data_IF_955684089610
#
_entry.id   IF_955684089610
#
_cell.length_a   1.000
_cell.length_b   1.000
_cell.length_c   1.000
_cell.angle_alpha   90.00
_cell.angle_beta   90.00
_cell.angle_gamma   90.00
#
_symmetry.space_group_name_H-M   'P 1'
#
loop_
_entity.id
_entity.type
_entity.pdbx_description
1 polymer ?
#
# COMPACT_ATOMS: atom_id res chain seq x y z
N UNK A 1 -26.98 -22.26 -11.66
CA UNK A 1 -26.26 -23.42 -10.93
C UNK A 1 -25.55 -24.05 -12.84
N UNK A 2 -24.56 -23.27 -12.71
CA UNK A 2 -23.81 -22.95 -14.41
C UNK A 2 -23.87 -24.59 -14.10
N UNK A 3 -24.13 -25.49 -14.77
CA UNK A 3 -23.75 -26.39 -15.38
C UNK A 3 -21.96 -26.76 -15.94
N UNK A 4 -21.55 -27.38 -15.10
CA UNK A 4 -20.13 -28.11 -15.49
C UNK A 4 -20.46 -29.29 -16.89
N UNK A 5 -20.08 -28.57 -18.08
CA UNK A 5 -20.29 -29.62 -19.11
C UNK A 5 -18.53 -30.12 -18.86
N UNK A 6 -18.53 -31.20 -17.89
CA UNK A 6 -17.25 -31.60 -18.32
C UNK A 6 -16.50 -32.40 -19.42
N UNK A 7 -16.59 -31.81 -20.71
CA UNK A 7 -15.24 -32.25 -21.84
C UNK A 7 -14.01 -32.88 -20.91
N UNK A 8 -13.76 -33.74 -21.01
CA UNK A 8 -12.73 -34.54 -20.60
C UNK A 8 -11.38 -33.87 -21.08
N UNK A 9 -10.90 -32.83 -20.83
CA UNK A 9 -9.69 -32.44 -21.14
C UNK A 9 -8.71 -32.87 -19.83
N UNK A 10 -7.89 -33.18 -19.71
CA UNK A 10 -6.62 -33.10 -18.69
C UNK A 10 -6.65 -31.82 -18.00
N UNK A 11 -6.23 -31.72 -16.77
CA UNK A 11 -5.90 -29.90 -16.53
C UNK A 11 -4.56 -29.95 -16.78
N UNK A 12 -4.38 -28.31 -17.00
CA UNK A 12 -2.70 -27.87 -17.36
C UNK A 12 -1.69 -29.07 -16.70
N UNK A 13 -1.83 -29.13 -15.53
CA UNK A 13 -0.64 -29.78 -15.01
C UNK A 13 -0.91 -31.55 -15.61
N UNK A 14 -1.50 -32.53 -15.54
CA UNK A 14 -1.82 -33.45 -16.04
C UNK A 14 -1.05 -33.70 -17.43
N UNK A 15 -1.98 -32.59 -18.47
CA UNK A 15 -0.94 -32.56 -19.75
C UNK A 15 -0.05 -32.26 -20.11
N UNK A 16 0.75 -31.58 -19.41
CA UNK A 16 2.30 -31.10 -18.91
C UNK A 16 3.41 -32.06 -19.18
N UNK A 17 2.41 -32.91 -17.73
CA UNK A 17 3.34 -33.67 -17.01
C UNK A 17 3.10 -35.15 -18.23
N UNK A 18 2.27 -35.46 -19.32
CA UNK A 18 1.84 -36.54 -19.72
C UNK A 18 1.01 -37.33 -19.06
N UNK A 19 0.61 -37.11 -17.97
CA UNK A 19 -0.46 -38.02 -17.55
C UNK A 19 -1.92 -38.02 -17.76
N UNK A 20 -2.66 -39.49 -17.44
CA UNK A 20 -4.26 -39.52 -17.20
C UNK A 20 -4.26 -38.36 -16.07
N UNK A 21 -5.75 -37.73 -16.68
CA UNK A 21 -6.17 -36.52 -15.05
C UNK A 21 -7.18 -37.67 -14.77
N UNK A 22 -7.36 -37.72 -13.68
CA UNK A 22 -8.33 -38.77 -12.73
C UNK A 22 -8.76 -37.99 -11.83
N UNK A 23 -10.40 -38.21 -11.28
CA UNK A 23 -11.35 -37.69 -11.22
C UNK A 23 -10.34 -37.65 -9.29
N UNK A 24 -10.55 -36.16 -8.93
CA UNK A 24 -10.03 -35.98 -7.19
C UNK A 24 -8.21 -35.80 -7.89
N UNK A 25 -7.88 -35.39 -8.85
CA UNK A 25 -6.82 -34.61 -9.20
C UNK A 25 -6.78 -33.73 -8.43
N UNK A 26 -5.61 -33.55 -7.57
CA UNK A 26 -4.80 -32.34 -6.52
C UNK A 26 -4.78 -31.33 -7.37
N UNK A 27 -4.33 -31.38 -9.06
CA UNK A 27 -3.89 -29.90 -9.83
C UNK A 27 -5.39 -29.64 -10.27
N UNK A 28 -6.13 -30.45 -10.44
CA UNK A 28 -6.92 -29.85 -11.19
C UNK A 28 -7.76 -28.89 -11.24
N UNK A 29 -8.17 -28.33 -9.85
CA UNK A 29 -8.98 -27.21 -9.42
C UNK A 29 -8.16 -25.60 -9.85
N UNK A 30 -6.71 -26.15 -9.57
CA UNK A 30 -5.93 -24.62 -9.53
C UNK A 30 -4.90 -24.63 -10.64
N UNK A 31 -4.83 -25.93 -11.66
CA UNK A 31 -4.30 -25.50 -12.97
C UNK A 31 -5.14 -26.09 -14.12
N UNK A 32 -6.44 -25.41 -14.19
CA UNK A 32 -6.85 -25.40 -15.54
C UNK A 32 -6.22 -25.55 -16.94
N UNK A 33 -6.94 -25.97 -17.84
CA UNK A 33 -6.17 -26.14 -19.11
C UNK A 33 -5.94 -24.91 -20.20
N UNK A 34 -6.80 -23.83 -19.69
CA UNK A 34 -6.67 -22.63 -20.35
C UNK A 34 -5.35 -22.13 -20.08
N UNK A 35 -4.87 -21.90 -18.80
CA UNK A 35 -3.80 -21.70 -18.13
C UNK A 35 -2.36 -22.73 -18.05
N UNK A 36 -2.29 -22.95 -19.16
CA UNK A 36 -1.04 -23.67 -19.35
C UNK A 36 0.57 -23.72 -19.08
N UNK A 37 0.75 -22.14 -18.82
CA UNK A 37 1.92 -21.21 -18.68
C UNK A 37 1.85 -21.21 -17.77
N UNK A 38 0.85 -21.31 -16.71
CA UNK A 38 0.68 -21.17 -15.20
C UNK A 38 1.71 -22.07 -14.04
N UNK A 39 1.06 -23.76 -15.45
CA UNK A 39 1.56 -24.94 -14.28
C UNK A 39 3.19 -25.16 -14.94
N UNK A 40 3.48 -24.63 -16.09
CA UNK A 40 4.66 -24.81 -16.45
C UNK A 40 5.92 -24.19 -16.14
N UNK A 41 5.45 -22.40 -15.35
CA UNK A 41 6.08 -21.95 -14.61
C UNK A 41 6.59 -22.08 -13.26
N UNK A 42 5.42 -22.27 -12.27
CA UNK A 42 5.69 -23.59 -11.40
C UNK A 42 6.24 -24.65 -11.22
N UNK A 43 5.97 -25.53 -12.41
CA UNK A 43 6.76 -26.86 -12.57
C UNK A 43 8.36 -26.40 -12.82
N UNK A 44 8.91 -25.53 -13.40
CA UNK A 44 10.01 -24.79 -13.76
C UNK A 44 10.42 -24.80 -12.58
N UNK A 45 10.07 -24.00 -11.58
CA UNK A 45 10.84 -22.73 -10.64
C UNK A 45 10.31 -24.17 -8.98
N UNK A 46 9.17 -24.89 -9.10
CA UNK A 46 9.42 -25.57 -7.91
C UNK A 46 9.27 -26.61 -8.19
N UNK A 47 8.67 -27.22 -8.94
CA UNK A 47 8.60 -28.89 -9.01
C UNK A 47 7.33 -28.94 -8.86
N UNK A 48 6.61 -30.18 -9.59
CA UNK A 48 5.36 -30.91 -9.23
C UNK A 48 5.38 -31.33 -7.87
N UNK A 49 6.37 -32.06 -7.61
CA UNK A 49 6.94 -32.89 -6.37
C UNK A 49 6.63 -32.11 -5.24
N UNK A 50 7.05 -31.21 -5.13
CA UNK A 50 7.34 -29.96 -3.73
C UNK A 50 5.77 -29.03 -3.74
N UNK A 51 5.40 -29.01 -4.66
CA UNK A 51 3.94 -28.29 -4.81
C UNK A 51 2.75 -29.26 -4.13
N UNK A 52 2.71 -30.81 -5.01
CA UNK A 52 2.03 -31.14 -4.56
C UNK A 52 2.14 -31.68 -2.97
N UNK A 53 3.31 -31.36 -2.13
CA UNK A 53 3.78 -31.75 -0.98
C UNK A 53 2.96 -30.59 -0.10
N UNK A 54 3.18 -29.41 -0.23
CA UNK A 54 2.97 -27.86 0.08
C UNK A 54 1.37 -28.08 0.36
N UNK A 55 0.53 -28.26 -1.03
CA UNK A 55 -0.76 -28.52 -1.13
C UNK A 55 -1.67 -29.64 -0.35
N UNK A 56 -1.03 -30.59 -0.13
CA UNK A 56 -1.19 -31.37 1.13
C UNK A 56 -1.21 -31.12 2.48
N UNK A 57 -0.08 -30.13 2.67
CA UNK A 57 0.25 -29.37 4.32
C UNK A 57 -0.81 -28.13 4.02
N UNK A 58 -1.46 -27.89 3.16
CA UNK A 58 -2.82 -26.91 3.44
C UNK A 58 -3.73 -26.86 3.58
N UNK A 59 -4.53 -26.47 4.34
CA UNK A 59 -6.14 -26.35 4.54
C UNK A 59 -6.41 -25.95 2.98
N UNK A 60 -7.45 -26.66 2.64
CA UNK A 60 -8.50 -26.99 1.18
C UNK A 60 -8.53 -25.70 0.99
N UNK A 61 -8.90 -24.20 1.63
CA UNK A 61 -9.36 -22.92 1.23
C UNK A 61 -8.30 -22.17 1.24
N UNK A 62 -6.87 -22.74 1.69
CA UNK A 62 -6.05 -21.65 1.22
C UNK A 62 -4.99 -22.16 0.16
N UNK A 63 -5.09 -23.40 -0.48
CA UNK A 63 -4.69 -23.41 -1.85
C UNK A 63 -4.43 -23.27 -2.74
N UNK A 64 -5.74 -22.16 -3.01
CA UNK A 64 -6.16 -21.37 -4.35
C UNK A 64 -4.80 -20.84 -3.67
N UNK A 65 -4.85 -19.54 -3.23
CA UNK A 65 -4.18 -18.42 -2.93
C UNK A 65 -2.49 -19.01 -3.06
N UNK A 66 -2.55 -20.24 -2.18
CA UNK A 66 -0.95 -20.55 -2.40
C UNK A 66 -0.25 -20.87 -4.13
N UNK A 67 -1.46 -21.40 -4.75
CA UNK A 67 -0.91 -21.70 -5.74
C UNK A 67 -1.17 -20.34 -7.39
N UNK A 68 -1.85 -19.43 -6.57
CA UNK A 68 -1.38 -18.04 -6.76
C UNK A 68 -0.30 -17.21 -6.55
N UNK A 69 -0.55 -17.55 -6.04
CA UNK A 69 1.38 -17.19 -4.77
C UNK A 69 2.20 -17.81 -5.78
N UNK A 70 2.65 -19.10 -5.58
CA UNK A 70 3.51 -19.61 -6.32
C UNK A 70 3.24 -19.48 -7.32
N UNK A 71 2.10 -19.30 -8.55
CA UNK A 71 2.51 -19.31 -10.18
C UNK A 71 2.95 -17.51 -10.35
N UNK A 72 2.47 -16.54 -9.13
CA UNK A 72 3.48 -15.04 -9.58
C UNK A 72 4.56 -15.49 -9.20
N UNK A 73 5.50 -15.98 -8.34
CA UNK A 73 6.44 -15.87 -7.62
C UNK A 73 6.98 -16.64 -9.17
N UNK A 74 6.61 -17.77 -9.45
CA UNK A 74 7.18 -18.45 -10.81
C UNK A 74 7.50 -17.76 -11.95
N UNK A 75 6.81 -16.93 -12.27
CA UNK A 75 6.48 -16.33 -13.10
C UNK A 75 7.68 -14.83 -13.44
N UNK A 76 7.54 -14.29 -12.28
CA UNK A 76 8.93 -13.43 -11.91
C UNK A 76 9.95 -14.00 -12.03
N UNK A 77 10.39 -15.19 -11.45
CA UNK A 77 11.48 -15.46 -11.36
C UNK A 77 11.96 -16.53 -13.17
N UNK A 78 10.71 -16.69 -13.84
CA UNK A 78 11.00 -16.94 -14.72
C UNK A 78 11.77 -15.85 -16.18
N UNK A 79 11.18 -14.51 -15.67
CA UNK A 79 11.23 -12.57 -16.54
C UNK A 79 12.66 -12.54 -15.93
N UNK A 80 13.13 -12.92 -14.55
CA UNK A 80 14.14 -12.47 -14.51
C UNK A 80 14.87 -13.65 -13.39
N UNK A 81 15.26 -14.35 -13.54
CA UNK A 81 16.47 -15.00 -13.55
C UNK A 81 17.11 -14.99 -11.81
N UNK A 82 17.56 -13.80 -12.10
CA UNK A 82 18.65 -13.58 -10.93
C UNK A 82 17.82 -12.98 -9.74
N UNK A 83 17.02 -11.94 -9.86
CA UNK A 83 15.67 -11.66 -8.24
C UNK A 83 14.47 -12.27 -8.48
N UNK A 84 14.29 -12.40 -9.52
CA UNK A 84 12.31 -12.78 -9.73
C UNK A 84 11.56 -11.48 -8.35
N UNK A 85 10.72 -11.94 -8.35
CA UNK A 85 9.76 -11.04 -7.37
C UNK A 85 10.51 -10.39 -6.36
N UNK A 86 12.22 -10.19 -5.97
CA UNK A 86 12.71 -10.17 -4.92
C UNK A 86 13.09 -8.18 -5.77
N UNK A 87 13.10 -8.32 -7.02
CA UNK A 87 13.34 -7.20 -7.42
C UNK A 87 11.84 -5.94 -7.53
N UNK A 88 10.74 -6.46 -7.70
CA UNK A 88 9.60 -5.81 -7.14
C UNK A 88 9.32 -5.51 -5.95
N UNK A 89 9.75 -6.06 -5.25
CA UNK A 89 10.28 -5.73 -3.35
C UNK A 89 10.93 -4.77 -3.60
N UNK A 90 12.06 -4.66 -4.10
CA UNK A 90 13.02 -3.79 -3.90
C UNK A 90 12.82 -2.33 -4.50
N UNK A 91 12.00 -2.63 -6.09
CA UNK A 91 11.70 -1.21 -6.78
C UNK A 91 9.82 -0.31 -5.90
N UNK A 92 9.43 -1.47 -5.09
CA UNK A 92 8.22 -1.04 -4.30
C UNK A 92 9.19 -0.38 -2.96
N UNK A 93 9.77 -0.78 -2.19
CA UNK A 93 10.63 -0.37 -1.29
C UNK A 93 10.88 1.26 -1.47
N UNK A 94 11.69 0.83 -2.49
CA UNK A 94 12.26 2.64 -2.93
C UNK A 94 11.35 3.12 -3.12
N UNK A 95 10.21 3.30 -4.03
CA UNK A 95 8.91 3.53 -4.36
C UNK A 95 8.01 4.45 -3.14
N UNK A 96 8.38 3.56 -1.91
CA UNK A 96 7.87 4.13 -0.69
C UNK A 96 8.11 5.28 0.03
N UNK A 97 9.65 4.88 0.10
CA UNK A 97 10.64 5.68 0.44
C UNK A 97 10.48 6.99 0.21
N UNK A 98 10.34 7.27 -1.37
CA UNK A 98 10.16 8.25 -2.19
C UNK A 98 9.10 8.95 -1.75
N UNK A 99 7.79 8.01 -2.09
CA UNK A 99 6.64 9.00 -1.44
C UNK A 99 6.35 9.61 0.15
N UNK A 100 7.38 8.73 0.81
CA UNK A 100 7.20 9.39 2.07
C UNK A 100 8.16 10.73 2.18
N UNK A 101 9.25 10.92 1.47
CA UNK A 101 9.67 11.97 1.30
C UNK A 101 9.45 13.43 0.97
N UNK A 102 8.71 12.95 -0.16
CA UNK A 102 7.41 13.83 -0.74
C UNK A 102 6.31 14.60 -0.14
N UNK A 103 6.22 13.21 0.95
CA UNK A 103 4.98 13.95 1.92
C UNK A 103 5.73 14.70 2.71
N UNK A 104 6.77 14.13 3.07
CA UNK A 104 7.24 14.94 4.60
C UNK A 104 7.59 16.15 3.84
N UNK A 105 7.94 16.61 2.69
CA UNK A 105 8.57 17.96 2.00
C UNK A 105 7.21 18.84 1.83
N UNK A 106 6.03 18.13 1.52
CA UNK A 106 5.23 18.57 1.50
C UNK A 106 4.19 19.48 2.92
N UNK A 107 4.80 18.29 3.70
CA UNK A 107 3.89 18.88 5.25
C UNK A 107 5.28 19.66 5.47
N UNK A 108 6.37 19.70 5.48
CA UNK A 108 7.03 21.13 5.96
C UNK A 108 7.05 22.18 4.79
N UNK A 109 6.34 22.16 3.90
CA UNK A 109 6.15 23.08 3.19
C UNK A 109 4.81 23.96 3.82
N UNK A 110 3.73 23.54 4.09
CA UNK A 110 2.41 23.83 4.54
C UNK A 110 2.76 24.58 5.83
N UNK A 111 3.35 23.40 6.51
CA UNK A 111 3.73 24.18 7.91
C UNK A 111 4.57 25.56 8.02
N UNK A 112 5.43 25.71 7.13
CA UNK A 112 5.94 27.25 6.30
C UNK A 112 5.00 28.06 6.64
N UNK A 113 4.47 27.67 5.32
CA UNK A 113 3.15 28.24 5.28
C UNK A 113 2.05 29.42 6.03
N UNK A 114 1.76 28.16 7.03
CA UNK A 114 0.66 28.19 7.86
C UNK A 114 1.67 29.21 8.92
N UNK A 115 2.94 28.85 9.43
CA UNK A 115 3.45 29.93 10.44
C UNK A 115 3.61 31.65 10.07
N UNK A 116 4.01 31.61 8.45
CA UNK A 116 4.70 32.58 8.12
C UNK A 116 3.27 34.05 8.04
N UNK A 117 1.81 32.92 7.63
CA UNK A 117 1.36 33.93 8.04
C UNK A 117 0.49 34.90 8.87
N UNK A 118 1.14 33.92 10.22
CA UNK A 118 0.93 34.41 11.73
C UNK A 118 1.62 35.55 11.76
N UNK A 119 2.90 35.89 11.20
CA UNK A 119 4.22 37.07 11.61
C UNK A 119 4.10 37.93 10.81
N UNK A 120 2.87 38.05 9.71
CA UNK A 120 2.56 39.01 9.15
C UNK A 120 1.59 40.07 9.39
N UNK A 121 0.65 39.17 10.26
CA UNK A 121 -0.14 39.98 11.17
C UNK A 121 0.03 40.75 12.77
N UNK A 122 1.02 40.35 12.83
CA UNK A 122 1.99 40.60 14.33
C UNK A 122 3.11 41.88 14.52
N UNK A 123 3.48 42.58 13.54
CA UNK A 123 4.73 43.45 13.88
C UNK A 123 4.37 44.68 13.10
N UNK A 124 2.79 45.25 13.55
CA UNK A 124 3.44 47.17 13.48
C UNK A 124 4.12 47.53 14.88
N UNK A 125 5.30 48.06 14.47
CA UNK A 125 5.51 48.60 15.98
C UNK A 125 4.95 50.03 16.17
N UNK A 126 4.51 50.30 17.31
CA UNK A 126 3.75 51.62 18.11
C UNK A 126 4.11 52.70 17.42
N UNK A 127 3.46 53.74 16.83
CA UNK A 127 4.00 54.97 16.76
C UNK A 127 4.26 55.80 17.97
N UNK A 128 5.60 56.21 18.10
CA UNK A 128 6.09 56.13 19.38
C UNK A 128 5.35 58.04 20.03
N UNK A 129 4.54 58.03 20.75
CA UNK A 129 3.90 59.26 21.50
C UNK A 129 4.75 59.67 22.79
N UNK A 130 4.63 61.42 22.73
CA UNK A 130 5.80 61.77 23.24
C UNK A 130 6.09 61.85 24.86
N UNK A 131 7.24 61.97 25.31
CA UNK A 131 7.30 61.71 27.03
C UNK A 131 6.48 62.78 27.70
N UNK A 132 5.76 62.39 29.10
CA UNK A 132 5.33 63.31 30.11
C UNK A 132 6.31 62.62 31.20
N UNK A 133 6.67 63.71 32.11
CA UNK A 133 7.91 63.24 33.30
C UNK A 133 6.94 62.98 34.33
N UNK A 134 6.80 61.98 35.50
CA UNK A 134 6.63 62.11 36.53
C UNK A 134 7.61 61.42 37.35
N UNK A 135 7.56 61.87 38.63
CA UNK A 135 8.43 61.19 39.42
C UNK A 135 8.29 60.13 40.91
N UNK A 136 8.53 58.74 41.07
CA UNK A 136 8.70 58.34 42.10
C UNK A 136 7.66 57.87 42.97
N UNK A 137 7.34 56.75 43.36
CA UNK A 137 7.54 56.34 44.68
C UNK A 137 7.82 54.76 44.99
N UNK A 138 8.33 54.37 45.93
CA UNK A 138 8.37 53.05 46.03
C UNK A 138 7.79 52.54 47.32
N UNK A 139 7.36 51.33 47.46
CA UNK A 139 6.94 50.70 48.71
C UNK A 139 7.56 49.08 48.48
N UNK A 140 8.33 49.03 49.35
CA UNK A 140 9.11 47.56 49.78
C UNK A 140 7.80 47.22 50.44
N UNK A 141 7.49 45.93 50.23
CA UNK A 141 7.09 44.42 51.65
C UNK A 141 7.60 43.09 50.71
N UNK A 142 8.68 42.61 51.45
CA UNK A 142 9.29 41.21 51.49
C UNK A 142 8.71 40.46 52.08
N UNK A 143 9.23 39.05 52.24
CA UNK A 143 8.79 37.76 51.63
C UNK A 143 8.53 36.77 52.06
N UNK A 144 7.96 35.33 51.42
CA UNK A 144 7.68 34.00 51.66
C UNK A 144 7.00 33.22 52.77
N UNK A 145 7.12 31.95 52.29
CA UNK A 145 6.55 30.75 51.43
C UNK A 145 5.30 29.92 51.83
N UNK A 146 5.55 28.66 51.08
CA UNK A 146 4.73 27.82 51.11
C UNK A 146 4.01 27.69 49.88
N UNK A 147 3.30 26.52 49.09
CA UNK A 147 3.97 25.00 48.99
C UNK A 147 3.12 24.75 47.30
N UNK A 148 3.91 23.85 46.77
CA UNK A 148 2.94 22.87 45.62
C UNK A 148 3.63 22.90 44.68
N UNK A 149 4.27 21.36 44.03
CA UNK A 149 4.71 21.16 43.00
C UNK A 149 3.03 20.31 42.06
N UNK A 150 3.34 20.92 40.71
CA UNK A 150 2.48 19.78 40.29
C UNK A 150 1.84 20.29 39.03
N UNK A 151 2.50 19.85 37.85
CA UNK A 151 1.48 19.23 36.59
C UNK A 151 1.16 20.67 35.80
N UNK A 152 2.45 20.13 34.18
CA UNK A 152 1.97 20.31 33.01
C UNK A 152 0.70 19.90 33.12
N UNK A 153 0.25 20.44 31.98
CA UNK A 153 -0.74 19.43 30.67
C UNK A 153 -1.21 20.67 29.51
N UNK A 154 -0.67 20.09 28.68
CA UNK A 154 -0.73 20.56 27.50
C UNK A 154 -1.98 21.12 26.81
N UNK A 155 -1.81 23.01 26.64
CA UNK A 155 -3.03 23.58 25.65
C UNK A 155 -2.62 23.39 23.89
N UNK A 156 -2.68 22.51 23.71
CA UNK A 156 -3.06 22.78 22.17
C UNK A 156 -3.82 23.69 21.45
N UNK A 157 -3.77 24.62 20.59
CA UNK A 157 -4.72 25.42 19.78
C UNK A 157 -5.41 24.65 18.73
N UNK A 158 -7.01 24.76 19.24
CA UNK A 158 -7.46 24.12 18.01
C UNK A 158 -7.07 24.07 16.47
N UNK A 159 -6.73 23.80 15.61
CA UNK A 159 -6.99 23.39 14.60
C UNK A 159 -8.41 23.08 13.58
N UNK A 160 -8.88 24.14 12.45
CA UNK A 160 -9.75 23.87 11.87
C UNK A 160 -9.58 22.25 10.74
N UNK A 161 -10.27 20.74 10.99
CA UNK A 161 -10.53 20.06 10.21
C UNK A 161 -10.84 20.25 8.95
N UNK A 162 -9.85 20.61 7.52
CA UNK A 162 -10.27 20.03 6.39
C UNK A 162 -10.56 19.09 6.22
N UNK A 163 -12.14 18.44 5.50
CA UNK A 163 -12.38 17.35 5.00
C UNK A 163 -11.41 17.31 3.83
N UNK A 164 -11.06 15.95 3.82
CA UNK A 164 -10.69 15.27 2.78
C UNK A 164 -11.32 14.88 1.62
N UNK A 165 -11.85 15.84 0.46
CA UNK A 165 -12.62 15.57 -0.57
C UNK A 165 -11.90 13.94 -0.97
N UNK A 166 -12.75 12.87 -1.11
CA UNK A 166 -12.26 11.76 -1.55
C UNK A 166 -12.49 12.04 -3.51
N UNK A 167 -11.45 12.33 -4.08
CA UNK A 167 -11.58 12.18 -5.39
C UNK A 167 -10.25 12.12 -6.23
N UNK A 168 -9.52 10.81 -5.87
CA UNK A 168 -8.40 10.49 -6.29
C UNK A 168 -9.02 9.57 -7.85
N UNK A 169 -8.49 9.94 -8.94
CA UNK A 169 -8.92 9.86 -10.43
C UNK A 169 -7.93 8.58 -11.08
N UNK A 170 -8.53 7.35 -10.08
CA UNK A 170 -7.96 6.39 -10.65
C UNK A 170 -9.31 5.68 -11.43
N UNK A 171 -9.32 5.95 -12.95
CA UNK A 171 -10.60 4.63 -13.53
C UNK A 171 -9.98 3.65 -13.80
N UNK A 172 -10.75 2.61 -13.31
CA UNK A 172 -9.70 1.57 -13.98
C UNK A 172 -10.68 1.49 -15.31
N UNK A 173 -9.07 0.92 -16.04
CA UNK A 173 -9.41 0.18 -17.45
C UNK A 173 -8.00 -1.00 -17.65
N UNK A 174 -8.87 -1.45 -16.82
CA UNK A 174 -8.87 -2.99 -17.66
C UNK A 174 -10.59 -3.22 -18.25
N UNK A 175 -10.78 -3.37 -19.26
CA UNK A 175 -11.80 -4.11 -19.38
C UNK A 175 -12.01 -5.02 -20.14
N UNK A 176 -12.26 -6.45 -20.10
CA UNK A 176 -11.95 -8.02 -20.50
C UNK A 176 -13.57 -8.56 -20.92
N UNK A 177 -14.46 -7.05 -21.56
CA UNK A 177 -15.23 -7.61 -22.30
C UNK A 177 -15.49 -6.74 -23.28
N UNK A 178 -15.27 -6.66 -24.95
CA UNK A 178 -16.08 -6.60 -25.85
C UNK A 178 -15.40 -6.68 -26.92
N UNK A 179 -16.59 -7.51 -27.66
CA UNK A 179 -16.58 -8.49 -28.88
C UNK A 179 -17.09 -7.73 -30.04
N UNK A 180 -17.21 -7.78 -31.31
CA UNK A 180 -17.14 -7.52 -32.55
C UNK A 180 -16.36 -6.65 -33.34
N UNK A 181 -16.46 -7.11 -34.59
CA UNK A 181 -17.26 -7.13 -35.63
C UNK A 181 -16.22 -7.19 -36.69
N UNK A 182 -17.16 -8.03 -38.11
CA UNK A 182 -16.61 -8.24 -39.56
C UNK A 182 -16.21 -6.93 -39.79
N UNK A 183 -15.08 -6.90 -41.37
CA UNK A 183 -15.11 -6.11 -41.90
C UNK A 183 -13.89 -6.02 -43.25
N UNK A 184 -14.50 -6.87 -44.54
CA UNK A 184 -13.48 -7.05 -45.77
C UNK A 184 -12.63 -6.38 -45.86
N UNK A 185 -11.05 -7.01 -46.56
CA UNK A 185 -10.68 -6.64 -48.35
C UNK A 185 -9.62 -7.19 -48.37
#
# INVERSE_FOLDING_TARGET
MASSSSYNSPCAACKFLRRKCIPGCIFAPYFPPEEPQKFANVHKIFGASNVTKLLNELLPHQREDAVNSLAYEAEARVRDPVYGCISAISFLQRQVERLQKELDAANADLIRFACNDIQAAGLQPPPAAPQALASTHMVSTQPRPVGGWGGRFYQTPSFPIIPYSSSMPWNDSYNPHGGGVDGSI
#
